data_IF_430216612250
#
_entry.id   IF_430216612250
#
_cell.length_a   1.000
_cell.length_b   1.000
_cell.length_c   1.000
_cell.angle_alpha   90.00
_cell.angle_beta   90.00
_cell.angle_gamma   90.00
#
_symmetry.space_group_name_H-M   'P 1'
#
loop_
_entity.id
_entity.type
_entity.pdbx_description
1 polymer ?
#
# COMPACT_ATOMS: atom_id res chain seq x y z
N UNK A 1 17.62 3.90 -10.26
CA UNK A 1 18.11 4.97 -9.02
C UNK A 1 17.68 6.21 -8.78
N UNK A 2 17.29 7.36 -9.62
CA UNK A 2 16.97 8.81 -9.74
C UNK A 2 15.42 8.62 -8.91
N UNK A 3 14.98 8.00 -8.37
CA UNK A 3 13.82 8.13 -7.90
C UNK A 3 13.88 7.86 -6.19
N UNK A 4 14.88 7.15 -5.74
CA UNK A 4 15.11 7.05 -4.62
C UNK A 4 15.78 8.89 -4.41
N UNK A 5 16.58 9.32 -4.90
CA UNK A 5 16.99 10.71 -4.28
C UNK A 5 16.01 11.72 -4.49
N UNK A 6 15.01 11.82 -5.47
CA UNK A 6 13.87 12.56 -5.20
C UNK A 6 12.99 12.25 -4.09
N UNK A 7 12.75 10.86 -3.79
CA UNK A 7 12.12 10.74 -2.43
C UNK A 7 13.06 11.47 -1.14
N UNK A 8 14.03 10.84 -1.02
CA UNK A 8 15.09 11.25 0.20
C UNK A 8 15.00 13.07 0.32
N UNK A 9 15.13 13.75 -0.59
CA UNK A 9 15.09 15.43 -1.20
C UNK A 9 13.86 15.76 -0.69
N UNK A 10 12.37 15.19 -1.42
CA UNK A 10 11.33 16.08 -0.36
C UNK A 10 11.23 15.57 0.70
N UNK A 11 11.35 14.04 1.40
CA UNK A 11 11.60 14.22 2.94
C UNK A 11 12.28 15.06 3.90
N UNK A 12 13.32 15.62 3.40
CA UNK A 12 14.67 15.98 4.28
C UNK A 12 13.70 17.51 4.09
N UNK A 13 13.23 17.90 3.33
CA UNK A 13 12.91 19.49 2.75
C UNK A 13 11.77 19.36 3.41
N UNK A 14 10.59 18.23 3.58
CA UNK A 14 9.34 18.41 4.25
C UNK A 14 9.79 18.43 6.16
N UNK A 15 10.55 17.76 6.27
CA UNK A 15 10.74 17.74 7.73
C UNK A 15 11.26 18.70 8.24
N UNK A 16 12.36 19.47 7.67
CA UNK A 16 12.74 21.29 7.71
C UNK A 16 11.94 22.08 7.91
N UNK A 17 10.56 22.49 6.97
CA UNK A 17 9.62 22.75 6.76
C UNK A 17 8.30 23.18 7.98
N UNK A 18 8.34 21.51 8.17
CA UNK A 18 7.08 20.90 9.03
C UNK A 18 7.64 21.67 10.24
N UNK A 19 8.89 21.48 10.86
CA UNK A 19 9.79 21.51 12.40
C UNK A 19 9.79 23.61 12.20
N UNK A 20 9.99 23.64 11.70
CA UNK A 20 9.98 25.60 11.68
C UNK A 20 8.66 26.08 11.43
N UNK A 21 7.91 25.74 10.96
CA UNK A 21 6.32 26.06 10.97
C UNK A 21 5.30 25.90 12.24
N UNK A 22 6.16 24.79 13.23
CA UNK A 22 5.71 24.29 14.13
C UNK A 22 6.26 25.45 15.56
N UNK A 23 7.36 26.54 15.31
CA UNK A 23 7.39 26.70 16.09
C UNK A 23 6.26 28.56 15.67
N UNK A 24 5.71 28.72 15.28
CA UNK A 24 5.00 29.67 15.07
C UNK A 24 3.40 29.27 15.19
N UNK A 25 3.02 27.90 14.96
CA UNK A 25 2.08 27.52 15.67
C UNK A 25 1.63 25.75 15.53
N UNK A 26 1.69 25.00 16.59
CA UNK A 26 1.19 23.53 16.54
C UNK A 26 0.46 22.94 15.21
N UNK A 27 -0.61 24.13 15.30
CA UNK A 27 -1.72 23.86 13.86
C UNK A 27 -0.96 23.67 12.38
N UNK A 28 -0.60 24.73 12.17
CA UNK A 28 0.45 24.71 10.96
C UNK A 28 1.48 23.76 10.53
N UNK A 29 2.49 23.56 11.68
CA UNK A 29 3.09 22.19 11.16
C UNK A 29 2.51 20.62 11.43
N UNK A 30 0.89 20.65 11.84
CA UNK A 30 0.29 19.83 11.32
C UNK A 30 -0.26 19.64 10.09
N UNK A 31 -1.04 20.38 9.58
CA UNK A 31 -1.54 20.49 8.03
C UNK A 31 0.27 19.66 7.23
N UNK A 32 1.00 21.16 7.57
CA UNK A 32 2.33 20.29 6.67
C UNK A 32 3.07 19.13 6.91
N UNK A 33 3.05 18.70 7.66
CA UNK A 33 3.55 17.32 8.14
C UNK A 33 2.42 16.19 7.21
N UNK A 34 1.19 16.67 7.33
CA UNK A 34 0.21 15.75 6.63
C UNK A 34 0.27 15.86 4.78
N UNK A 35 0.72 17.28 4.29
CA UNK A 35 0.75 17.24 3.08
C UNK A 35 2.07 16.50 2.66
N UNK A 36 2.86 16.95 3.09
CA UNK A 36 4.52 16.24 3.08
C UNK A 36 4.07 14.33 3.08
N UNK A 37 3.51 14.18 4.20
CA UNK A 37 2.93 12.57 3.70
C UNK A 37 2.63 12.20 1.93
N UNK A 38 1.64 13.22 1.94
CA UNK A 38 0.66 13.03 0.66
C UNK A 38 1.20 12.94 -0.45
N UNK A 39 2.52 13.94 -0.52
CA UNK A 39 3.44 14.67 -1.23
C UNK A 39 4.07 12.90 -1.89
N UNK A 40 5.14 12.65 -0.59
CA UNK A 40 5.41 11.63 -0.20
C UNK A 40 5.25 10.45 -1.11
N UNK A 41 3.99 9.81 -0.52
CA UNK A 41 2.98 9.21 -1.61
C UNK A 41 2.95 9.11 -2.49
N UNK A 42 2.72 10.23 -3.43
CA UNK A 42 2.33 10.47 -5.02
C UNK A 42 3.58 10.41 -5.30
N UNK A 43 4.98 10.66 -5.06
CA UNK A 43 6.09 10.37 -6.02
C UNK A 43 6.78 8.85 -5.65
N UNK A 44 5.88 7.71 -4.72
CA UNK A 44 6.54 6.38 -4.57
C UNK A 44 5.33 5.56 -5.65
N UNK A 45 4.17 6.21 -6.06
CA UNK A 45 3.59 5.02 -6.75
C UNK A 45 3.69 5.00 -8.60
N UNK A 46 4.54 5.79 -9.13
CA UNK A 46 5.07 4.78 -10.19
C UNK A 46 6.01 3.88 -9.71
N UNK A 47 6.93 3.83 -9.52
CA UNK A 47 7.64 2.59 -8.50
C UNK A 47 6.15 1.62 -8.81
N UNK A 48 5.72 1.56 -7.42
CA UNK A 48 5.01 0.53 -7.49
C UNK A 48 3.66 -0.07 -8.41
N UNK A 49 3.96 1.18 -9.55
CA UNK A 49 3.42 0.68 -10.84
C UNK A 49 3.83 -0.34 -11.55
N UNK A 50 5.00 0.23 -11.46
CA UNK A 50 6.78 -0.57 -12.37
C UNK A 50 6.60 -1.58 -12.07
N UNK A 51 6.74 -2.46 -10.47
CA UNK A 51 6.18 -3.39 -10.22
C UNK A 51 5.39 -4.56 -10.29
N UNK A 52 3.79 -3.57 -10.17
CA UNK A 52 3.14 -4.38 -10.44
C UNK A 52 3.06 -4.75 -11.95
N UNK A 53 3.33 -4.01 -13.21
CA UNK A 53 3.34 -4.07 -14.48
C UNK A 53 4.65 -5.59 -14.74
N UNK A 54 5.17 -5.41 -13.64
CA UNK A 54 6.86 -6.31 -14.24
C UNK A 54 6.25 -7.77 -14.08
N UNK A 55 5.21 -7.61 -12.76
CA UNK A 55 4.69 -8.82 -11.84
C UNK A 55 3.61 -9.39 -12.84
N UNK A 56 2.87 -8.73 -13.59
CA UNK A 56 1.97 -8.73 -14.37
C UNK A 56 2.33 -9.55 -15.78
N UNK A 57 3.39 -9.19 -16.19
CA UNK A 57 4.44 -9.71 -17.19
C UNK A 57 4.95 -10.84 -16.62
N UNK A 58 5.38 -11.24 -15.84
CA UNK A 58 5.84 -12.47 -15.72
C UNK A 58 4.62 -13.22 -15.55
N UNK A 59 3.72 -13.11 -15.00
CA UNK A 59 2.03 -14.22 -15.15
C UNK A 59 1.80 -14.60 -16.62
N UNK A 60 1.24 -13.58 -17.61
CA UNK A 60 1.54 -13.90 -18.57
C UNK A 60 2.42 -15.21 -19.42
N UNK A 61 3.99 -14.84 -19.32
CA UNK A 61 4.92 -15.76 -19.68
C UNK A 61 5.01 -17.11 -18.97
N UNK A 62 3.99 -17.39 -17.45
CA UNK A 62 4.45 -18.24 -16.56
C UNK A 62 3.25 -19.58 -16.93
N UNK A 63 2.46 -19.61 -17.74
CA UNK A 63 1.09 -20.26 -17.96
C UNK A 63 0.62 -19.52 -16.44
N UNK A 64 0.70 -19.60 -15.51
CA UNK A 64 0.63 -19.23 -13.86
C UNK A 64 -0.76 -17.83 -14.17
N UNK A 65 -1.97 -19.23 -14.11
CA UNK A 65 -3.00 -18.28 -15.02
C UNK A 65 -3.47 -17.30 -13.98
N UNK A 66 -3.61 -15.85 -14.56
CA UNK A 66 -4.03 -14.45 -13.89
C UNK A 66 -5.10 -14.52 -12.89
N UNK A 67 -5.95 -16.05 -12.31
CA UNK A 67 -6.46 -16.44 -11.75
C UNK A 67 -5.82 -16.52 -9.94
N UNK A 68 -4.65 -16.43 -10.14
CA UNK A 68 -3.67 -16.20 -8.55
C UNK A 68 -3.18 -15.00 -8.45
N UNK A 69 -2.66 -14.91 -9.46
CA UNK A 69 -2.01 -13.24 -9.64
C UNK A 69 -2.91 -11.91 -9.11
N UNK A 70 -3.48 -12.16 -9.44
CA UNK A 70 -4.69 -10.76 -9.72
C UNK A 70 -5.34 -10.93 -7.97
N UNK A 71 -5.36 -11.62 -7.45
CA UNK A 71 -5.93 -11.48 -5.61
C UNK A 71 -5.02 -11.12 -4.88
N UNK A 72 -3.52 -11.57 -5.35
CA UNK A 72 -2.48 -11.11 -4.47
C UNK A 72 -2.11 -9.99 -4.95
N UNK A 73 -1.99 -9.42 -6.24
CA UNK A 73 -2.15 -8.06 -6.29
C UNK A 73 -2.82 -7.00 -5.46
N UNK A 74 -4.21 -7.67 -5.22
CA UNK A 74 -5.27 -6.70 -4.64
C UNK A 74 -5.07 -6.69 -3.57
N UNK A 75 -4.61 -7.96 -2.98
CA UNK A 75 -4.58 -7.97 -1.14
C UNK A 75 -3.12 -6.81 -0.72
N UNK A 76 -2.06 -7.23 -1.53
CA UNK A 76 -0.45 -6.34 -1.48
C UNK A 76 -1.17 -4.75 -1.63
N UNK A 77 -1.94 -4.54 -2.79
CA UNK A 77 -2.14 -3.13 -2.84
C UNK A 77 -3.46 -2.55 -1.94
N UNK A 78 -4.62 -3.16 -1.46
CA UNK A 78 -4.85 -2.49 -0.18
C UNK A 78 -4.20 -2.64 1.02
N UNK A 79 -2.86 -3.46 1.28
CA UNK A 79 -2.56 -3.63 2.75
C UNK A 79 -1.18 -2.61 2.23
N UNK A 80 -0.81 -1.79 1.24
CA UNK A 80 0.12 -0.66 1.27
C UNK A 80 -0.73 0.53 1.25
N UNK A 81 -2.04 0.35 0.63
CA UNK A 81 -2.62 1.80 0.60
C UNK A 81 -2.78 2.05 1.80
N UNK A 82 -3.81 0.86 2.69
CA UNK A 82 -4.53 1.21 3.64
C UNK A 82 -3.32 1.29 4.89
N UNK A 83 -2.55 0.90 5.17
CA UNK A 83 -1.49 1.40 5.66
C UNK A 83 -0.82 2.90 5.73
N UNK A 84 -0.29 3.64 4.21
CA UNK A 84 -0.19 4.42 4.32
C UNK A 84 -0.87 5.53 4.53
N UNK A 85 -2.66 5.26 4.38
CA UNK A 85 -4.09 5.91 4.95
C UNK A 85 -3.73 5.67 6.60
N UNK A 86 -3.77 4.78 7.13
CA UNK A 86 -3.66 4.74 8.56
C UNK A 86 -2.44 6.05 9.20
N UNK A 87 -1.28 5.65 8.23
CA UNK A 87 -0.22 6.46 8.94
C UNK A 87 -0.21 8.11 8.62
N UNK A 88 -0.66 8.58 7.20
CA UNK A 88 -1.69 9.86 7.14
C UNK A 88 -2.75 10.76 8.56
N UNK A 89 -3.47 9.11 8.89
CA UNK A 89 -4.02 10.22 9.87
C UNK A 89 -3.53 9.87 11.11
N UNK A 90 -2.67 9.23 11.52
CA UNK A 90 -1.48 9.58 12.60
C UNK A 90 -0.73 11.03 12.58
N UNK A 91 -0.03 11.23 11.28
CA UNK A 91 0.25 12.34 11.31
C UNK A 91 -0.19 13.52 10.57
N UNK A 92 -1.85 13.61 10.75
CA UNK A 92 -2.54 14.31 11.07
C UNK A 92 -3.18 14.68 12.74
N UNK A 93 -2.82 13.68 13.28
CA UNK A 93 -3.11 13.89 14.91
C UNK A 93 -4.58 13.06 15.09
N UNK A 94 -4.85 12.39 13.97
CA UNK A 94 -6.22 11.84 14.22
C UNK A 94 -6.37 10.45 14.43
N UNK A 95 -5.50 10.31 15.47
CA UNK A 95 -5.57 8.76 16.50
C UNK A 95 -6.75 7.93 16.17
N UNK A 96 -7.58 9.13 17.13
CA UNK A 96 -9.08 7.99 16.24
C UNK A 96 -9.60 7.55 15.53
N UNK A 97 -9.45 7.94 14.26
CA UNK A 97 -9.58 7.82 13.07
C UNK A 97 -8.91 6.90 12.60
N UNK A 98 -7.91 7.27 12.99
CA UNK A 98 -6.56 5.91 11.96
C UNK A 98 -6.65 4.87 12.43
N UNK A 99 -7.03 4.36 13.90
CA UNK A 99 -7.05 3.06 14.71
C UNK A 99 -8.58 2.44 13.84
N UNK A 100 -9.42 3.27 13.47
CA UNK A 100 -10.52 2.98 12.48
C UNK A 100 -10.54 2.45 11.19
N UNK A 101 -9.86 3.06 10.38
CA UNK A 101 -9.30 3.00 9.17
C UNK A 101 -8.36 1.51 9.37
N UNK A 102 -7.58 1.30 9.97
CA UNK A 102 -6.47 0.03 10.47
C UNK A 102 -8.03 -1.24 10.46
N UNK A 103 -8.53 -0.87 11.55
CA UNK A 103 -9.57 -1.95 11.55
C UNK A 103 -10.04 -2.32 10.24
N UNK A 104 -10.33 -0.99 9.50
CA UNK A 104 -11.53 -1.40 8.21
C UNK A 104 -10.51 -1.80 7.51
N UNK A 105 -9.17 -1.63 6.83
CA UNK A 105 -8.50 -2.38 6.30
C UNK A 105 -8.02 -3.74 6.11
N UNK A 106 -7.74 -4.37 7.90
CA UNK A 106 -8.05 -5.42 8.06
C UNK A 106 -9.03 -6.63 8.02
N UNK A 107 -10.42 -6.20 8.27
CA UNK A 107 -11.17 -6.46 7.68
C UNK A 107 -11.85 -6.56 5.90
N UNK A 108 -11.26 -5.31 5.39
CA UNK A 108 -11.07 -6.01 4.13
C UNK A 108 -10.21 -6.97 3.33
N UNK A 109 -9.11 -6.89 3.94
CA UNK A 109 -7.70 -7.73 3.52
C UNK A 109 -8.30 -9.37 4.45
N UNK A 110 -9.44 -9.48 5.26
CA UNK A 110 -9.48 -10.84 5.57
C UNK A 110 -10.63 -11.19 4.23
N UNK A 111 -11.58 -10.45 3.77
CA UNK A 111 -12.33 -11.05 2.90
C UNK A 111 -11.69 -11.60 1.53
N UNK A 112 -10.14 -10.42 1.11
CA UNK A 112 -9.95 -10.61 0.22
C UNK A 112 -8.80 -12.09 -0.15
N UNK A 113 -8.88 -12.86 1.29
CA UNK A 113 -8.34 -13.88 1.52
C UNK A 113 -9.14 -14.92 0.80
N UNK A 114 -10.25 -14.81 1.11
CA UNK A 114 -11.35 -15.77 0.62
C UNK A 114 -11.07 -16.56 -0.90
N UNK A 115 -11.08 -15.66 -1.77
CA UNK A 115 -10.63 -16.22 -2.84
C UNK A 115 -9.24 -16.55 -3.30
N UNK A 116 -8.57 -16.32 -2.43
CA UNK A 116 -7.17 -17.27 -2.40
C UNK A 116 -7.18 -18.57 -1.62
N UNK A 117 -7.80 -18.68 -0.58
CA UNK A 117 -7.92 -19.90 0.05
C UNK A 117 -9.09 -20.55 -1.11
N UNK A 118 -10.35 -20.46 -1.76
CA UNK A 118 -10.83 -21.04 -2.99
C UNK A 118 -10.26 -21.40 -3.87
N UNK A 119 -8.93 -20.69 -4.49
CA UNK A 119 -8.29 -21.37 -5.02
C UNK A 119 -7.16 -22.63 -4.79
N UNK A 120 -6.47 -22.15 -3.35
CA UNK A 120 -5.80 -23.40 -2.97
C UNK A 120 -6.60 -24.74 -2.73
N UNK A 121 -8.28 -24.80 -2.07
CA UNK A 121 -8.93 -25.81 -1.87
C UNK A 121 -9.19 -26.39 -3.46
N UNK A 122 -9.54 -25.88 -4.72
CA UNK A 122 -9.28 -26.46 -5.77
C UNK A 122 -8.41 -26.89 -6.67
N UNK A 123 -6.87 -25.99 -6.37
CA UNK A 123 -5.85 -26.88 -6.28
C UNK A 123 -5.70 -27.97 -5.94
N UNK A 124 -5.95 -28.27 -4.41
CA UNK A 124 -6.08 -29.56 -3.38
C UNK A 124 -6.97 -29.99 -4.41
N UNK A 125 -8.08 -30.17 -4.29
CA UNK A 125 -9.42 -31.45 -4.75
C UNK A 125 -8.75 -31.54 -6.14
N UNK A 126 -8.37 -31.40 -7.16
CA UNK A 126 -7.82 -31.28 -8.67
C UNK A 126 -6.90 -32.28 -8.53
N UNK A 127 -5.59 -31.90 -7.68
CA UNK A 127 -4.79 -32.87 -7.51
C UNK A 127 -5.06 -34.38 -7.07
N UNK A 128 -6.09 -34.40 -5.79
CA UNK A 128 -6.67 -35.44 -4.81
C UNK A 128 -7.17 -36.21 -5.92
N UNK A 129 -8.26 -35.84 -6.95
CA UNK A 129 -9.14 -36.44 -7.50
C UNK A 129 -8.33 -37.01 -8.71
N UNK A 130 -7.15 -37.14 -9.02
CA UNK A 130 -5.84 -37.69 -9.95
C UNK A 130 -6.13 -36.22 -11.33
N UNK A 131 -5.08 -36.09 -11.54
CA UNK A 131 -5.24 -34.96 -12.78
C UNK A 131 -5.66 -35.68 -14.05
N UNK A 132 -6.76 -34.76 -14.67
CA UNK A 132 -7.15 -35.07 -16.62
C UNK A 132 -7.17 -32.99 -16.13
#
# INVERSE_FOLDING_TARGET
MGGIFTLLGIAVTAVIASVLLKREGAHWGLIISAAAGVILFITVLPELRDIISALSGLADVSQIGSAWLSPLLKIVGVAFLGEWGVQLCKDAGENAIAVKLEMGVKIVLLVLCIPVISQLLNLITSLLNGGI
#
